data_IF_442600003069
#
_entry.id   IF_442600003069
#
_cell.length_a   1.000
_cell.length_b   1.000
_cell.length_c   1.000
_cell.angle_alpha   90.00
_cell.angle_beta   90.00
_cell.angle_gamma   90.00
#
_symmetry.space_group_name_H-M   'P 1'
#
loop_
_entity.id
_entity.type
_entity.pdbx_description
1 polymer ?
#
# COMPACT_ATOMS: atom_id res chain seq x y z
N UNK A 1 25.74 5.64 4.28
CA UNK A 1 24.71 4.03 4.52
C UNK A 1 23.37 3.88 4.32
N UNK A 2 22.94 3.01 3.51
CA UNK A 2 21.84 2.86 3.18
C UNK A 2 21.12 1.35 4.20
N UNK A 3 21.56 1.32 5.10
CA UNK A 3 20.95 0.07 6.07
C UNK A 3 19.30 0.01 6.24
N UNK A 4 19.16 1.57 6.88
CA UNK A 4 17.72 1.58 7.44
C UNK A 4 16.88 1.60 6.00
N UNK A 5 17.50 2.43 5.03
CA UNK A 5 16.62 2.38 3.35
C UNK A 5 16.41 0.83 3.07
N UNK A 6 17.97 -0.06 3.08
CA UNK A 6 17.18 -1.88 2.48
C UNK A 6 16.45 -2.04 4.07
N UNK A 7 16.29 -1.87 4.97
CA UNK A 7 15.57 -2.88 5.74
C UNK A 7 13.97 -2.04 5.23
N UNK A 8 13.82 -1.00 5.54
CA UNK A 8 12.35 -0.73 4.69
C UNK A 8 12.02 -0.97 3.31
N UNK A 9 12.64 -1.31 2.48
CA UNK A 9 12.82 -1.65 1.08
C UNK A 9 12.50 -3.41 1.16
N UNK A 10 12.99 -4.22 2.16
CA UNK A 10 12.61 -5.46 1.90
C UNK A 10 11.34 -5.55 2.83
N UNK A 11 11.06 -4.59 3.96
CA UNK A 11 9.72 -4.56 4.84
C UNK A 11 8.64 -4.88 3.71
N UNK A 12 8.60 -3.88 2.92
CA UNK A 12 7.80 -3.25 1.85
C UNK A 12 7.34 -4.28 0.55
N UNK A 13 8.43 -4.94 0.07
CA UNK A 13 8.55 -6.53 -0.63
C UNK A 13 7.97 -7.04 0.19
N UNK A 14 8.20 -7.46 1.05
CA UNK A 14 7.52 -8.81 2.38
C UNK A 14 5.73 -8.35 2.34
N UNK A 15 5.39 -7.08 2.68
CA UNK A 15 4.15 -6.96 2.42
C UNK A 15 3.39 -6.92 1.33
N UNK A 16 4.43 -6.44 0.36
CA UNK A 16 3.62 -6.80 -1.20
C UNK A 16 3.55 -8.25 -1.60
N UNK A 17 4.47 -9.37 -1.30
CA UNK A 17 4.07 -10.64 -1.44
C UNK A 17 2.84 -11.18 -0.84
N UNK A 18 3.18 -10.67 0.17
CA UNK A 18 1.90 -10.90 1.25
C UNK A 18 0.58 -10.72 0.88
N UNK A 19 0.51 -9.80 0.23
CA UNK A 19 -0.99 -9.39 -0.81
C UNK A 19 -0.80 -9.85 -2.10
N UNK A 20 -0.09 -10.66 -2.35
CA UNK A 20 -0.12 -11.39 -3.70
C UNK A 20 -0.64 -12.79 -3.48
N UNK A 21 0.58 -13.10 -2.25
CA UNK A 21 -0.40 -14.29 -1.67
C UNK A 21 -1.84 -14.58 -1.52
N UNK A 22 -2.33 -13.55 -0.24
CA UNK A 22 -3.58 -13.75 0.06
C UNK A 22 -4.18 -13.39 -1.37
N UNK A 23 -4.19 -13.09 -2.08
CA UNK A 23 -4.95 -12.60 -3.72
C UNK A 23 -5.05 -13.81 -4.13
N UNK A 24 -3.71 -14.59 -4.02
CA UNK A 24 -4.34 -15.93 -5.42
C UNK A 24 -5.14 -16.98 -4.31
N UNK A 25 -5.08 -16.81 -3.24
CA UNK A 25 -6.06 -17.38 -1.88
C UNK A 25 -7.51 -17.42 -2.25
N UNK A 26 -7.94 -15.93 -2.78
CA UNK A 26 -8.97 -15.87 -2.86
C UNK A 26 -10.09 -16.50 -4.34
N UNK A 27 -11.53 -16.76 -3.27
CA UNK A 27 -12.29 -17.46 -4.80
C UNK A 27 -12.79 -16.18 -5.80
N UNK A 28 -11.91 -16.31 -6.88
CA UNK A 28 -12.77 -15.14 -8.07
C UNK A 28 -14.27 -14.96 -7.91
N UNK A 29 -15.05 -16.05 -7.57
CA UNK A 29 -16.29 -15.85 -7.68
C UNK A 29 -17.23 -15.35 -6.14
N UNK A 30 -16.31 -15.33 -5.16
CA UNK A 30 -16.56 -15.21 -3.94
C UNK A 30 -15.94 -13.79 -3.56
N UNK A 31 -15.34 -12.97 -4.91
CA UNK A 31 -14.18 -11.61 -4.24
C UNK A 31 -14.96 -10.58 -4.43
N UNK A 32 -16.34 -10.35 -5.09
CA UNK A 32 -17.34 -9.30 -5.19
C UNK A 32 -18.53 -9.80 -5.31
N UNK A 33 -19.40 -9.11 -4.88
CA UNK A 33 -21.17 -9.50 -4.65
C UNK A 33 -21.64 -8.41 -5.46
N UNK A 34 -22.10 -8.97 -6.82
CA UNK A 34 -23.00 -7.86 -7.15
C UNK A 34 -24.15 -7.60 -6.87
N UNK A 35 -24.99 -8.24 -5.97
CA UNK A 35 -25.91 -8.02 -5.00
C UNK A 35 -26.14 -7.00 -4.19
N UNK A 36 -25.11 -7.37 -3.21
CA UNK A 36 -24.35 -6.14 -2.21
C UNK A 36 -23.53 -5.13 -3.15
N UNK A 37 -22.91 -5.19 -3.67
CA UNK A 37 -21.83 -4.17 -4.28
C UNK A 37 -20.73 -4.38 -3.42
N UNK A 38 -20.39 -5.27 -2.70
CA UNK A 38 -19.03 -5.32 -1.88
C UNK A 38 -18.36 -6.05 -2.03
N UNK A 39 -16.79 -5.52 -1.96
CA UNK A 39 -15.52 -6.75 -1.84
C UNK A 39 -15.45 -8.17 -0.54
N UNK A 40 -15.25 -9.14 -0.81
CA UNK A 40 -15.31 -10.22 0.18
C UNK A 40 -14.73 -8.97 1.45
N UNK A 41 -14.53 -9.24 2.78
CA UNK A 41 -14.02 -8.98 3.78
C UNK A 41 -12.30 -8.82 3.76
N UNK A 42 -11.93 -10.23 2.73
CA UNK A 42 -10.47 -10.52 2.60
C UNK A 42 -9.98 -9.32 1.45
N UNK A 43 -10.61 -9.51 0.34
CA UNK A 43 -10.27 -8.71 -0.57
C UNK A 43 -10.17 -6.95 -0.04
N UNK A 44 -11.48 -6.72 0.44
CA UNK A 44 -11.44 -5.15 1.33
C UNK A 44 -10.11 -5.09 1.98
N UNK A 45 -9.64 -5.91 2.71
CA UNK A 45 -8.21 -5.78 3.90
C UNK A 45 -7.14 -5.82 3.00
N UNK A 46 -7.08 -6.31 1.69
CA UNK A 46 -6.01 -6.28 1.10
C UNK A 46 -5.91 -4.78 0.10
N UNK A 47 -6.83 -4.82 -0.14
CA UNK A 47 -6.67 -3.22 -0.84
C UNK A 47 -6.79 -2.15 0.11
N UNK A 48 -7.28 -2.03 1.33
CA UNK A 48 -7.16 -1.22 2.36
C UNK A 48 -5.49 -0.65 3.22
N UNK A 49 -4.62 -2.45 2.63
CA UNK A 49 -3.26 -2.51 3.18
C UNK A 49 -2.42 -1.57 1.73
N UNK A 50 -2.97 -1.99 0.82
CA UNK A 50 -2.25 -1.41 -0.21
C UNK A 50 -2.61 0.12 -0.49
N UNK A 51 -3.68 0.48 -0.25
CA UNK A 51 -4.35 2.13 -0.60
C UNK A 51 -3.44 2.84 0.44
N UNK A 52 -2.83 2.26 1.64
CA UNK A 52 -2.33 3.01 2.51
C UNK A 52 -0.56 3.21 2.01
N UNK A 53 0.05 1.95 1.45
CA UNK A 53 1.10 2.75 0.83
C UNK A 53 1.43 3.08 -0.60
N UNK A 54 -0.09 2.90 -1.37
CA UNK A 54 0.17 4.06 -2.28
C UNK A 54 -0.09 5.23 -2.10
N UNK A 55 -0.82 5.93 -0.94
CA UNK A 55 -0.64 7.17 -0.28
C UNK A 55 -0.15 7.95 -0.16
N UNK A 56 1.14 7.00 1.11
CA UNK A 56 2.15 7.36 1.16
C UNK A 56 3.21 7.81 0.06
N UNK A 57 3.37 6.87 -0.65
CA UNK A 57 4.26 7.08 -1.76
C UNK A 57 4.13 7.92 -2.91
N UNK A 58 2.33 8.31 -3.32
CA UNK A 58 2.12 9.25 -3.84
C UNK A 58 2.55 10.75 -3.10
N UNK A 59 2.34 10.58 -1.88
CA UNK A 59 2.75 11.93 -0.95
C UNK A 59 4.36 11.91 -1.00
N UNK A 60 5.29 11.46 -0.95
CA UNK A 60 6.24 10.96 -0.74
C UNK A 60 7.10 11.89 -2.46
N UNK A 61 6.23 11.00 -3.65
CA UNK A 61 6.50 11.35 -4.81
C UNK A 61 6.11 12.74 -5.57
N UNK A 62 5.13 13.02 -5.15
CA UNK A 62 4.17 13.59 -5.69
C UNK A 62 3.46 14.91 -5.13
N UNK A 63 3.35 14.87 -3.48
CA UNK A 63 2.67 15.51 -2.86
C UNK A 63 1.24 15.03 -2.62
N UNK A 64 0.55 14.08 -3.76
CA UNK A 64 -0.75 13.84 -3.51
C UNK A 64 -0.88 12.43 -2.45
N UNK A 65 -1.77 12.70 -1.69
CA UNK A 65 -2.25 12.44 -0.78
C UNK A 65 -3.46 11.96 -0.36
N UNK A 66 -3.78 12.27 -1.78
CA UNK A 66 -5.80 11.43 -1.69
C UNK A 66 -5.52 9.72 -1.67
N UNK A 67 -6.46 9.68 -1.00
CA UNK A 67 -7.56 7.95 -0.29
C UNK A 67 -7.87 7.74 -1.87
N UNK A 68 -7.26 6.95 -2.76
CA UNK A 68 -8.48 6.51 -3.69
C UNK A 68 -9.30 5.18 -3.44
N UNK A 69 -9.12 4.75 -2.16
CA UNK A 69 -9.68 3.65 -1.51
C UNK A 69 -11.09 4.06 -1.24
N UNK A 70 -11.41 5.66 -1.23
CA UNK A 70 -13.38 5.89 -0.75
C UNK A 70 -13.51 6.29 -1.86
N UNK A 71 -13.11 6.38 -3.15
CA UNK A 71 -13.71 7.04 -4.51
C UNK A 71 -14.39 5.83 -5.32
N UNK A 72 -13.15 4.90 -6.00
CA UNK A 72 -13.29 4.21 -7.43
C UNK A 72 -13.14 3.07 -6.85
N UNK A 73 -11.82 2.79 -6.08
CA UNK A 73 -11.58 1.37 -5.86
C UNK A 73 -12.09 -0.08 -5.95
N UNK A 74 -13.23 0.23 -4.58
CA UNK A 74 -14.25 -1.22 -5.03
C UNK A 74 -15.27 -1.32 -5.59
N UNK A 75 -15.49 -0.68 -6.63
CA UNK A 75 -16.26 -0.55 -7.97
C UNK A 75 -15.16 -1.32 -9.05
N UNK A 76 -13.95 -0.85 -8.99
CA UNK A 76 -12.99 -1.14 -10.24
C UNK A 76 -12.20 -2.73 -9.90
N UNK A 77 -11.64 -3.11 -8.63
CA UNK A 77 -11.48 -4.30 -8.13
C UNK A 77 -12.03 -5.36 -8.35
N UNK A 78 -13.00 -5.08 -9.15
CA UNK A 78 -13.63 -7.31 -9.36
C UNK A 78 -13.33 -8.44 -9.49
N UNK A 79 -12.38 -8.11 -9.66
CA UNK A 79 -11.60 -9.54 -10.11
C UNK A 79 -10.09 -9.95 -9.52
N UNK A 80 -9.83 -10.82 -9.21
CA UNK A 80 -8.27 -11.35 -9.37
C UNK A 80 -7.55 -10.02 -10.42
N UNK A 81 -7.58 -10.52 -11.43
CA UNK A 81 -6.45 -9.56 -12.12
C UNK A 81 -6.45 -8.12 -11.89
N UNK A 82 -8.04 -7.50 -12.13
CA UNK A 82 -7.77 -6.14 -11.53
C UNK A 82 -7.06 -6.02 -10.10
N UNK A 83 -7.35 -6.83 -9.46
CA UNK A 83 -6.51 -6.78 -7.99
C UNK A 83 -4.91 -6.61 -8.39
N UNK A 84 -4.48 -7.53 -9.20
CA UNK A 84 -2.82 -7.98 -9.39
C UNK A 84 -2.42 -6.48 -10.29
N UNK A 85 -3.46 -5.76 -10.78
CA UNK A 85 -2.78 -4.71 -11.68
C UNK A 85 -2.49 -3.99 -11.06
N UNK A 86 -3.63 -3.21 -9.93
CA UNK A 86 -3.53 -2.39 -8.92
C UNK A 86 -2.51 -2.61 -8.05
N UNK A 87 -1.78 -3.68 -7.40
CA UNK A 87 -1.05 -4.24 -6.57
C UNK A 87 0.49 -3.78 -7.46
N UNK A 88 -0.02 -4.42 -8.99
CA UNK A 88 1.51 -3.71 -10.09
C UNK A 88 1.86 -1.97 -9.78
N UNK A 89 0.82 -1.44 -9.79
CA UNK A 89 0.67 0.02 -9.36
C UNK A 89 1.48 0.36 -8.66
N UNK A 90 0.20 0.18 -7.21
CA UNK A 90 1.50 0.66 -5.98
C UNK A 90 2.60 -0.35 -5.68
N UNK A 91 3.12 -1.21 -5.92
CA UNK A 91 4.70 -1.64 -6.33
C UNK A 91 5.58 -0.37 -7.14
N UNK A 92 4.72 0.01 -8.40
CA UNK A 92 5.46 1.08 -9.36
C UNK A 92 5.76 2.21 -8.79
N UNK A 93 4.79 2.88 -7.78
CA UNK A 93 4.64 3.57 -6.89
C UNK A 93 5.63 3.90 -5.53
N UNK A 94 5.58 2.63 -4.74
CA UNK A 94 6.63 2.32 -4.00
C UNK A 94 8.53 1.99 -4.81
N UNK A 95 8.28 1.79 -6.01
CA UNK A 95 9.79 2.04 -6.67
C UNK A 95 10.30 3.11 -6.92
N UNK A 96 9.54 3.98 -7.03
CA UNK A 96 9.66 5.33 -7.81
C UNK A 96 10.44 6.14 -6.30
N UNK A 97 9.88 5.32 -5.32
CA UNK A 97 9.75 6.34 -4.08
C UNK A 97 11.38 6.34 -3.48
N UNK A 98 11.48 4.75 -3.57
CA UNK A 98 13.01 4.39 -2.79
C UNK A 98 14.05 4.98 -3.95
N UNK A 99 13.76 5.08 -5.51
CA UNK A 99 14.73 5.46 -5.86
C UNK A 99 15.17 7.18 -6.00
N UNK A 100 14.40 8.04 -5.00
CA UNK A 100 14.87 9.10 -4.39
C UNK A 100 15.33 9.20 -3.32
N UNK A 101 15.33 7.89 -2.56
CA UNK A 101 16.11 7.83 -1.46
C UNK A 101 17.99 7.90 -1.16
N UNK A 102 18.27 8.57 -1.60
CA UNK A 102 19.92 8.16 -1.89
C UNK A 102 20.63 7.63 -0.75
N UNK A 103 20.53 8.01 0.79
CA UNK A 103 21.54 7.41 1.69
C UNK A 103 20.29 7.51 2.93
N UNK A 104 20.51 7.27 4.05
CA UNK A 104 19.80 6.81 5.37
C UNK A 104 19.36 8.40 5.81
N UNK A 105 20.63 9.57 5.43
CA UNK A 105 20.12 10.63 6.11
C UNK A 105 18.56 11.49 5.42
N UNK A 106 18.44 10.75 3.99
CA UNK A 106 16.70 11.43 3.53
C UNK A 106 16.12 10.94 4.43
N UNK A 107 15.77 9.20 5.57
CA UNK A 107 14.91 9.23 6.61
C UNK A 107 14.47 10.40 7.62
N UNK A 108 15.41 11.12 7.75
CA UNK A 108 15.63 11.92 8.98
C UNK A 108 14.68 13.47 8.05
N UNK A 109 14.57 13.44 7.33
CA UNK A 109 14.26 14.84 6.63
C UNK A 109 12.55 14.79 6.75
N UNK A 110 12.05 15.99 6.99
CA UNK A 110 10.66 16.34 7.24
C UNK A 110 9.97 16.16 6.24
N UNK A 111 8.65 15.69 6.38
CA UNK A 111 7.77 15.51 5.06
C UNK A 111 6.39 16.05 6.41
N UNK A 112 5.17 17.12 5.22
CA UNK A 112 4.07 17.58 5.46
C UNK A 112 3.22 16.65 4.93
N UNK A 113 2.78 15.63 5.92
CA UNK A 113 1.45 15.03 4.87
C UNK A 113 0.13 15.62 5.52
N UNK A 114 -1.21 15.17 5.49
CA UNK A 114 -2.52 16.05 6.29
C UNK A 114 -2.21 15.99 7.89
N UNK A 115 -1.84 14.91 8.00
CA UNK A 115 -1.96 14.49 9.63
C UNK A 115 -0.73 15.57 10.44
N UNK A 116 0.44 16.15 9.26
CA UNK A 116 1.04 17.42 10.27
C UNK A 116 2.29 16.84 9.73
N UNK A 117 3.44 17.72 10.34
CA UNK A 117 4.92 17.77 9.91
C UNK A 117 4.89 16.26 10.43
N UNK A 118 6.04 15.27 9.98
CA UNK A 118 6.99 14.55 10.65
C UNK A 118 8.13 14.04 9.44
N UNK A 119 8.96 13.54 10.05
CA UNK A 119 10.48 12.29 9.98
C UNK A 119 9.51 11.66 8.48
N UNK A 120 10.60 11.49 7.07
CA UNK A 120 9.90 10.16 6.71
C UNK A 120 10.18 9.01 7.06
N UNK A 121 11.50 8.70 8.16
CA UNK A 121 11.12 7.45 8.89
C UNK A 121 10.25 6.91 9.26
N UNK A 122 9.24 8.33 10.18
CA UNK A 122 8.41 7.88 11.17
C UNK A 122 7.11 8.03 9.80
N UNK A 123 7.16 8.63 9.02
CA UNK A 123 5.63 8.16 7.96
C UNK A 123 5.95 6.40 7.49
N UNK A 124 7.25 6.44 7.16
CA UNK A 124 7.32 5.16 6.80
C UNK A 124 7.17 3.57 7.82
N UNK A 125 7.29 3.89 8.86
CA UNK A 125 7.01 3.00 9.98
C UNK A 125 5.93 2.78 9.92
N UNK A 126 4.92 4.17 10.12
CA UNK A 126 3.59 4.18 10.46
C UNK A 126 2.72 3.52 9.52
N UNK A 127 3.29 4.00 8.16
CA UNK A 127 2.75 3.24 7.12
C UNK A 127 3.11 1.52 7.39
N UNK A 128 3.92 1.07 7.34
CA UNK A 128 3.99 -0.20 7.12
C UNK A 128 3.04 -1.21 8.59
N UNK A 129 3.17 -0.45 9.84
CA UNK A 129 2.34 -1.10 10.75
C UNK A 129 0.98 -0.73 10.29
N UNK A 130 0.43 0.00 9.62
CA UNK A 130 -1.22 0.34 9.11
C UNK A 130 -1.20 -0.67 8.23
N UNK A 131 -0.41 -0.44 7.17
CA UNK A 131 -0.50 -1.91 5.91
C UNK A 131 -0.96 -3.22 6.62
N UNK A 132 0.06 -3.82 7.35
CA UNK A 132 0.02 -4.90 8.31
C UNK A 132 -0.61 -5.02 8.91
N UNK A 133 -1.41 -4.66 9.55
CA UNK A 133 -2.89 -4.51 10.68
C UNK A 133 -3.60 -4.98 9.48
N UNK A 134 -4.17 -4.28 8.30
CA UNK A 134 -4.89 -4.79 7.56
C UNK A 134 -4.77 -5.99 6.54
N UNK A 135 -3.39 -5.77 6.73
CA UNK A 135 -2.81 -7.19 5.46
C UNK A 135 -3.26 -8.81 6.55
N UNK A 136 -3.03 -8.50 7.69
CA UNK A 136 -3.53 -9.31 9.04
C UNK A 136 -4.72 -9.71 8.87
N UNK A 137 -5.24 -8.84 9.00
CA UNK A 137 -7.33 -9.19 8.53
C UNK A 137 -7.36 -9.86 7.68
N UNK A 138 -6.77 -10.19 6.47
CA UNK A 138 -6.98 -10.52 5.26
C UNK A 138 -7.70 -12.13 4.98
N UNK A 139 -6.89 -12.45 6.49
CA UNK A 139 -7.22 -14.16 6.42
C UNK A 139 -8.57 -14.69 6.15
#
# INVERSE_FOLDING_TARGET
MNDFISWFDQEFKRLDSAWRESTERLDEDLLYSPVTRQLSPSAEQIIRSARIVEQAFGGITANLWDDPFEWTLPETLVTKNKLITYLDEVQEARERGFRLFTDDSELLKSIVPPAGRTQLMSLLLDTLVRAWHHQRNAV
#
